data_IF_908886522055
#
_entry.id   IF_908886522055
#
_cell.length_a   1.000
_cell.length_b   1.000
_cell.length_c   1.000
_cell.angle_alpha   90.00
_cell.angle_beta   90.00
_cell.angle_gamma   90.00
#
_symmetry.space_group_name_H-M   'P 1'
#
loop_
_entity.id
_entity.type
_entity.pdbx_description
1 polymer ?
#
# COMPACT_ATOMS: atom_id res chain seq x y z
N UNK A 1 -52.13 28.75 14.89
CA UNK A 1 -50.57 29.32 14.17
C UNK A 1 -49.65 28.07 14.74
N UNK A 2 -49.19 26.96 13.60
CA UNK A 2 -48.43 26.15 13.53
C UNK A 2 -47.90 26.66 12.16
N UNK A 3 -46.66 27.31 11.84
CA UNK A 3 -46.55 27.72 10.88
C UNK A 3 -44.46 27.39 11.37
N UNK A 4 -44.01 26.53 12.62
CA UNK A 4 -42.04 26.44 12.65
C UNK A 4 -42.05 25.46 12.55
N UNK A 5 -42.76 23.60 12.06
CA UNK A 5 -42.45 22.95 11.51
C UNK A 5 -42.11 22.32 9.71
N UNK A 6 -43.18 22.95 9.14
CA UNK A 6 -42.82 22.39 7.72
C UNK A 6 -41.40 23.97 7.36
N UNK A 7 -41.99 24.79 7.68
CA UNK A 7 -40.74 25.78 7.56
C UNK A 7 -39.49 25.70 8.15
N UNK A 8 -39.15 24.97 9.13
CA UNK A 8 -37.62 24.57 9.56
C UNK A 8 -37.15 23.23 8.85
N UNK A 9 -38.25 21.99 8.19
CA UNK A 9 -37.94 21.16 7.64
C UNK A 9 -37.99 21.28 6.33
N UNK A 10 -38.32 22.83 5.57
CA UNK A 10 -37.44 23.16 4.21
C UNK A 10 -36.22 23.44 3.95
N UNK A 11 -35.81 24.63 5.49
CA UNK A 11 -34.99 25.04 5.37
C UNK A 11 -33.51 24.02 5.63
N UNK A 12 -34.12 23.03 6.52
CA UNK A 12 -32.80 21.66 6.75
C UNK A 12 -32.63 21.11 5.41
N UNK A 13 -33.67 20.58 4.77
CA UNK A 13 -33.59 20.17 3.65
C UNK A 13 -32.21 21.17 2.29
N UNK A 14 -32.87 21.92 2.35
CA UNK A 14 -32.29 23.10 1.50
C UNK A 14 -30.36 23.07 1.74
N UNK A 15 -30.28 22.99 3.13
CA UNK A 15 -28.96 23.13 4.10
C UNK A 15 -28.19 21.85 3.43
N UNK A 16 -29.10 20.49 3.73
CA UNK A 16 -28.55 19.62 3.36
C UNK A 16 -28.21 19.13 1.72
N UNK A 17 -29.17 19.74 1.37
CA UNK A 17 -28.72 19.86 -0.26
C UNK A 17 -27.21 20.65 -0.54
N UNK A 18 -27.11 21.95 -0.20
CA UNK A 18 -25.70 22.72 0.16
C UNK A 18 -24.53 21.78 0.75
N UNK A 19 -24.85 21.07 1.20
CA UNK A 19 -23.66 20.32 2.02
C UNK A 19 -23.45 19.16 1.18
N UNK A 20 -24.39 18.28 0.38
CA UNK A 20 -24.37 17.41 -0.60
C UNK A 20 -23.49 17.72 -1.38
N UNK A 21 -23.96 19.41 -1.84
CA UNK A 21 -23.01 19.89 -3.41
C UNK A 21 -21.55 19.93 -2.67
N UNK A 22 -21.31 20.51 -1.40
CA UNK A 22 -20.05 20.67 -1.54
C UNK A 22 -19.41 19.44 -1.04
N UNK A 23 -20.06 18.41 -0.17
CA UNK A 23 -18.93 16.97 0.04
C UNK A 23 -18.62 16.66 -1.40
N UNK A 24 -19.61 16.54 -2.29
CA UNK A 24 -18.85 16.48 -3.50
C UNK A 24 -18.07 17.27 -4.28
N UNK A 25 -18.07 18.28 -4.32
CA UNK A 25 -16.63 18.98 -4.83
C UNK A 25 -15.61 18.91 -4.01
N UNK A 26 -15.67 18.88 -2.77
CA UNK A 26 -14.36 18.21 -2.05
C UNK A 26 -14.07 16.92 -1.87
N UNK A 27 -14.77 15.87 -2.44
CA UNK A 27 -14.75 14.43 -2.48
C UNK A 27 -13.69 14.54 -4.58
N UNK A 28 -14.28 15.48 -5.16
CA UNK A 28 -13.81 15.27 -6.63
C UNK A 28 -12.02 16.20 -6.63
N UNK A 29 -12.22 17.25 -5.49
CA UNK A 29 -11.23 18.02 -5.59
C UNK A 29 -9.93 16.88 -4.62
N UNK A 30 -10.30 15.84 -3.82
CA UNK A 30 -9.19 15.05 -2.96
C UNK A 30 -9.15 13.91 -4.44
N UNK A 31 -10.26 13.37 -4.65
CA UNK A 31 -9.48 12.32 -5.81
C UNK A 31 -8.81 13.33 -6.57
N UNK A 32 -8.60 13.94 -7.43
CA UNK A 32 -7.65 14.49 -8.36
C UNK A 32 -6.23 15.05 -7.62
N UNK A 33 -6.24 15.25 -6.19
CA UNK A 33 -5.02 15.38 -5.79
C UNK A 33 -4.41 14.35 -5.73
N UNK A 34 -4.86 13.40 -5.02
CA UNK A 34 -5.09 11.65 -4.96
C UNK A 34 -3.96 11.28 -6.41
N UNK A 35 -4.51 11.36 -7.35
CA UNK A 35 -4.12 10.70 -8.41
C UNK A 35 -3.04 11.89 -9.17
N UNK A 36 -3.13 12.87 -9.17
CA UNK A 36 -2.28 13.44 -9.22
C UNK A 36 -0.52 13.23 -8.37
N UNK A 37 -1.08 13.28 -6.82
CA UNK A 37 0.24 12.33 -6.17
C UNK A 37 0.63 11.18 -7.00
N UNK A 38 -0.11 10.74 -7.06
CA UNK A 38 0.25 9.07 -7.68
C UNK A 38 0.66 9.08 -9.00
N UNK A 39 0.41 9.95 -9.74
CA UNK A 39 1.52 10.25 -10.40
C UNK A 39 2.74 9.98 -11.17
N UNK A 40 2.91 10.79 -9.57
CA UNK A 40 4.45 11.72 -9.32
C UNK A 40 5.28 10.27 -8.89
N UNK A 41 4.65 9.82 -7.87
CA UNK A 41 5.42 8.55 -7.31
C UNK A 41 5.51 7.34 -7.89
N UNK A 42 6.57 6.91 -7.93
CA UNK A 42 7.06 6.07 -8.40
C UNK A 42 6.99 4.57 -7.43
N UNK A 43 6.59 3.96 -6.89
CA UNK A 43 6.91 3.06 -5.37
C UNK A 43 7.72 2.06 -6.08
N UNK A 44 8.08 1.75 -6.69
CA UNK A 44 9.15 0.98 -7.65
C UNK A 44 10.47 1.50 -7.07
N UNK A 45 10.80 2.65 -7.72
CA UNK A 45 11.71 3.44 -7.57
C UNK A 45 12.22 3.83 -5.88
N UNK A 46 11.27 4.26 -5.37
CA UNK A 46 11.40 4.48 -4.32
C UNK A 46 11.74 3.39 -3.55
N UNK A 47 11.17 2.03 -3.87
CA UNK A 47 11.86 0.57 -3.01
C UNK A 47 12.77 0.46 -3.47
N UNK A 48 13.36 0.56 -4.66
CA UNK A 48 14.57 0.40 -5.33
C UNK A 48 15.89 0.91 -4.35
N UNK A 49 15.23 2.70 -4.04
CA UNK A 49 16.58 3.16 -3.76
C UNK A 49 16.81 3.32 -2.25
N UNK A 50 15.29 2.77 -1.45
CA UNK A 50 15.26 1.98 -0.29
C UNK A 50 16.21 0.92 0.39
N UNK A 51 16.10 -0.05 -0.92
CA UNK A 51 16.23 -1.38 -0.69
C UNK A 51 18.25 -1.17 -0.61
N UNK A 52 18.45 -0.06 -1.85
CA UNK A 52 20.13 0.19 -1.95
C UNK A 52 20.84 0.54 -0.62
N UNK A 53 19.57 1.62 0.26
CA UNK A 53 20.31 2.37 1.66
C UNK A 53 20.42 1.25 2.59
N UNK A 54 21.76 2.03 3.75
CA UNK A 54 22.11 1.21 4.74
C UNK A 54 20.43 0.49 5.66
N UNK A 55 19.49 1.36 5.25
CA UNK A 55 17.91 1.00 6.14
C UNK A 55 17.69 -0.40 5.37
N UNK A 56 17.74 -0.43 4.26
CA UNK A 56 17.23 -1.47 3.49
C UNK A 56 18.08 -2.50 3.70
N UNK A 57 19.72 -2.66 3.43
CA UNK A 57 20.86 -3.59 3.74
C UNK A 57 20.24 -4.12 5.25
N UNK A 58 20.52 -3.25 6.08
CA UNK A 58 19.75 -3.69 7.74
C UNK A 58 18.72 -4.72 8.23
N UNK A 59 17.76 -4.05 7.43
CA UNK A 59 16.51 -4.79 7.14
C UNK A 59 16.48 -6.35 6.62
N UNK A 60 17.45 -6.03 5.31
CA UNK A 60 17.16 -7.11 4.56
C UNK A 60 17.84 -8.37 5.66
N UNK A 61 19.51 -8.23 5.98
CA UNK A 61 20.06 -8.91 7.18
C UNK A 61 19.44 -8.76 8.13
N UNK A 62 18.75 -8.63 8.96
CA UNK A 62 17.54 -8.56 9.84
C UNK A 62 16.71 -9.72 10.30
N UNK A 63 16.12 -9.38 8.49
CA UNK A 63 15.05 -10.50 8.19
C UNK A 63 15.26 -11.71 7.67
N UNK A 64 16.48 -11.95 6.83
CA UNK A 64 17.26 -12.95 6.63
C UNK A 64 17.42 -14.24 8.01
N UNK A 65 18.02 -13.40 9.31
CA UNK A 65 18.16 -13.84 10.76
C UNK A 65 16.54 -14.04 11.39
N UNK A 66 15.41 -13.80 11.18
CA UNK A 66 14.36 -13.86 11.72
C UNK A 66 14.02 -15.33 11.14
N UNK A 67 13.88 -15.23 9.69
CA UNK A 67 13.72 -16.04 9.07
C UNK A 67 14.85 -17.60 8.70
N UNK A 68 15.36 -17.52 9.43
CA UNK A 68 16.63 -18.98 9.93
C UNK A 68 17.18 -19.28 8.75
N UNK A 69 17.16 -18.11 7.84
CA UNK A 69 18.17 -18.47 6.56
C UNK A 69 17.25 -19.49 5.95
N UNK A 70 15.47 -19.30 6.08
CA UNK A 70 14.79 -19.83 4.93
C UNK A 70 14.50 -18.80 4.33
N UNK A 71 14.21 -19.57 2.53
CA UNK A 71 13.35 -19.03 1.93
C UNK A 71 11.74 -19.14 2.41
N UNK A 72 11.05 -17.80 2.69
CA UNK A 72 9.64 -17.88 2.97
C UNK A 72 8.42 -18.88 2.05
N UNK A 73 8.84 -18.97 1.09
CA UNK A 73 7.67 -19.44 -0.34
C UNK A 73 8.05 -21.03 -0.03
N UNK A 74 9.29 -21.77 -0.30
CA UNK A 74 9.70 -23.00 0.16
C UNK A 74 10.21 -24.09 1.27
N UNK A 75 10.64 -23.15 1.82
CA UNK A 75 11.03 -23.35 3.05
C UNK A 75 12.62 -23.83 3.20
N UNK A 76 13.24 -24.03 2.19
CA UNK A 76 14.67 -24.68 1.62
C UNK A 76 15.30 -23.26 2.55
N UNK A 77 16.69 -23.90 2.63
CA UNK A 77 17.84 -22.83 2.83
C UNK A 77 18.26 -21.93 1.44
N UNK A 78 18.27 -20.77 2.42
CA UNK A 78 18.67 -19.74 1.11
C UNK A 78 19.80 -18.99 1.79
N UNK A 79 20.63 -18.96 0.54
CA UNK A 79 21.89 -18.15 0.82
C UNK A 79 21.56 -16.54 0.83
N UNK A 80 22.26 -15.41 1.71
CA UNK A 80 22.23 -13.97 1.98
C UNK A 80 22.11 -13.64 0.95
N UNK A 81 23.16 -13.88 0.41
CA UNK A 81 23.59 -13.16 -1.15
C UNK A 81 23.00 -13.53 -2.59
N UNK A 82 21.59 -14.41 -2.24
CA UNK A 82 20.82 -14.46 -2.98
C UNK A 82 19.76 -14.63 -3.09
N UNK A 83 19.47 -13.92 -1.98
CA UNK A 83 18.18 -13.58 -1.17
C UNK A 83 17.85 -12.61 -1.99
N UNK A 84 16.31 -12.38 -2.20
CA UNK A 84 15.49 -10.92 -2.93
C UNK A 84 14.37 -11.07 -2.47
N UNK A 85 14.10 -9.40 -2.46
CA UNK A 85 13.18 -9.10 -1.44
C UNK A 85 11.74 -9.03 -2.18
N UNK A 86 10.52 -9.99 -1.54
CA UNK A 86 9.73 -9.78 -2.26
C UNK A 86 8.32 -9.09 -1.59
N UNK A 87 7.24 -8.80 -2.06
CA UNK A 87 6.02 -8.42 -1.72
C UNK A 87 4.88 -9.27 -1.75
N UNK A 88 4.41 -8.74 -0.49
CA UNK A 88 3.41 -10.11 -0.25
C UNK A 88 2.16 -9.25 -0.73
N UNK A 89 1.78 -8.28 -0.53
CA UNK A 89 0.57 -7.41 -1.24
C UNK A 89 1.16 -6.94 -2.37
N UNK A 90 1.64 -6.72 -4.11
CA UNK A 90 1.89 -6.92 -5.09
C UNK A 90 1.95 -4.79 -5.22
N UNK A 91 2.92 -4.56 -5.97
CA UNK A 91 3.09 -2.98 -5.73
C UNK A 91 2.46 -2.56 -6.95
N UNK A 92 1.67 -3.46 -7.88
CA UNK A 92 0.83 -3.10 -9.08
C UNK A 92 -0.24 -2.58 -8.56
N UNK A 93 -1.11 -3.34 -7.77
CA UNK A 93 -2.33 -3.31 -7.02
C UNK A 93 -2.51 -2.41 -6.14
N UNK A 94 -1.39 -2.25 -4.62
CA UNK A 94 -1.33 -1.56 -3.59
C UNK A 94 -0.06 -0.23 -3.77
N UNK A 95 0.78 -0.10 -4.57
CA UNK A 95 1.32 1.07 -5.02
C UNK A 95 2.52 1.01 -3.51
N UNK A 96 2.60 2.40 -3.57
CA UNK A 96 3.38 2.87 -2.34
C UNK A 96 2.61 2.50 -0.82
N UNK A 97 1.35 2.07 -0.88
CA UNK A 97 1.18 1.13 0.72
C UNK A 97 1.88 -0.21 0.65
N UNK A 98 2.67 -0.93 -0.13
CA UNK A 98 2.74 -1.62 -0.43
C UNK A 98 4.22 -2.27 -0.27
N UNK A 99 5.36 -0.72 0.45
CA UNK A 99 6.44 0.08 0.39
C UNK A 99 6.52 -0.20 1.93
N UNK A 100 6.13 -1.19 2.64
CA UNK A 100 6.12 -1.54 4.20
C UNK A 100 6.94 -2.66 4.29
N UNK A 101 8.08 -2.64 5.15
CA UNK A 101 8.61 -3.27 5.76
C UNK A 101 7.75 -5.18 6.29
N UNK A 102 6.70 -4.78 6.68
CA UNK A 102 5.95 -5.54 7.15
C UNK A 102 5.53 -6.80 5.73
N UNK A 103 5.20 -6.04 4.94
CA UNK A 103 4.63 -6.76 3.60
C UNK A 103 5.89 -7.05 3.16
N UNK A 104 7.21 -7.82 3.45
CA UNK A 104 8.42 -7.76 2.62
C UNK A 104 8.51 -9.27 3.21
N UNK A 105 9.25 -10.23 2.22
CA UNK A 105 9.65 -11.57 2.82
C UNK A 105 10.88 -11.78 1.75
N UNK A 106 11.78 -12.31 2.11
CA UNK A 106 13.16 -13.26 1.68
C UNK A 106 12.82 -14.27 0.81
N UNK A 107 12.80 -14.60 -0.46
CA UNK A 107 12.89 -15.42 -1.07
C UNK A 107 14.10 -15.77 -2.14
N UNK A 108 13.98 -17.11 -2.98
CA UNK A 108 14.91 -17.59 -3.81
C UNK A 108 14.17 -16.97 -4.82
N UNK A 109 16.19 -16.33 -5.15
CA UNK A 109 15.23 -15.40 -7.40
C UNK A 109 14.08 -16.86 -8.05
N UNK A 110 14.18 -18.00 -7.80
CA UNK A 110 13.36 -18.58 -8.41
C UNK A 110 11.86 -18.88 -7.93
N UNK A 111 11.93 -18.58 -6.98
CA UNK A 111 10.48 -18.71 -6.16
C UNK A 111 10.09 -17.24 -6.39
N UNK A 112 10.72 -16.28 -6.08
CA UNK A 112 10.32 -14.68 -6.50
C UNK A 112 9.91 -14.65 -8.04
N UNK A 113 9.97 -15.25 -8.93
CA UNK A 113 9.58 -15.83 -10.21
C UNK A 113 8.80 -16.01 -10.29
N UNK A 114 8.42 -17.71 -9.85
CA UNK A 114 7.47 -17.87 -10.26
C UNK A 114 5.89 -17.19 -9.01
N UNK A 115 6.24 -17.11 -8.60
CA UNK A 115 5.03 -16.30 -7.79
C UNK A 115 4.68 -15.28 -8.51
N UNK A 116 5.87 -14.31 -8.93
CA UNK A 116 5.22 -13.01 -10.04
C UNK A 116 4.63 -11.60 -9.15
N UNK A 117 3.42 -11.86 -9.55
CA UNK A 117 2.46 -10.46 -8.90
C UNK A 117 1.63 -11.28 -7.94
N UNK A 118 1.47 -12.52 -7.50
CA UNK A 118 0.40 -13.56 -7.22
C UNK A 118 0.53 -12.76 -5.29
N UNK A 119 -0.70 -12.43 -5.04
CA UNK A 119 -0.66 -12.34 -3.07
C UNK A 119 -0.81 -13.92 -2.66
N UNK A 120 0.06 -14.20 -2.37
CA UNK A 120 0.83 -15.46 -1.26
C UNK A 120 0.63 -14.77 0.03
N UNK A 121 0.06 -16.03 0.89
CA UNK A 121 0.12 -16.20 2.44
C UNK A 121 1.44 -16.73 2.50
N UNK A 122 2.02 -16.35 3.29
CA UNK A 122 3.59 -16.71 3.80
C UNK A 122 3.48 -17.08 5.65
N UNK A 123 2.62 -16.96 6.15
CA UNK A 123 1.93 -17.61 7.57
C UNK A 123 2.26 -19.51 7.60
#
# INVERSE_FOLDING_TARGET
>A
MSTGSADNLARLYSELLVLLAQEEEIRKSTEEKLARAKSVIDPRKEFNKWLQSNAGKTWKQKQFQYQEGKCAACGESLRSADAVVHHVLPLKDFGSAANKPENFRLLHPGCNLEIGTKIVDFS
#
